data_IF_320875689521
#
_entry.id   IF_320875689521
#
_cell.length_a   1.000
_cell.length_b   1.000
_cell.length_c   1.000
_cell.angle_alpha   90.00
_cell.angle_beta   90.00
_cell.angle_gamma   90.00
#
_symmetry.space_group_name_H-M   'P 1'
#
loop_
_entity.id
_entity.type
_entity.pdbx_description
1 polymer ?
#
# COMPACT_ATOMS: atom_id res chain seq x y z
N UNK A 1 -0.38 6.12 21.72
CA UNK A 1 -0.16 5.50 20.58
C UNK A 1 -0.39 6.18 19.84
N UNK A 2 0.53 6.48 18.56
CA UNK A 2 -0.19 7.45 17.44
C UNK A 2 -0.68 6.47 16.39
N UNK A 3 -1.65 6.99 16.00
CA UNK A 3 -2.66 5.95 14.81
C UNK A 3 -2.18 6.02 13.23
N UNK A 4 -1.26 5.50 13.17
CA UNK A 4 -0.28 5.40 11.57
C UNK A 4 -1.56 5.20 10.81
N UNK A 5 -1.37 5.95 9.49
CA UNK A 5 -2.22 6.15 8.77
C UNK A 5 -2.27 4.44 7.95
N UNK A 6 -3.44 3.86 7.45
CA UNK A 6 -3.11 2.53 6.50
C UNK A 6 -2.13 2.66 5.92
N UNK A 7 -1.89 3.71 4.73
CA UNK A 7 -0.63 3.83 4.14
C UNK A 7 0.62 3.81 4.77
N UNK A 8 1.06 4.22 5.78
CA UNK A 8 2.07 4.24 6.64
C UNK A 8 2.29 3.22 6.99
N UNK A 9 1.18 2.40 7.50
CA UNK A 9 1.75 0.78 7.77
C UNK A 9 2.08 0.16 6.94
N UNK A 10 1.52 0.40 5.36
CA UNK A 10 1.68 -0.64 4.69
C UNK A 10 3.23 0.00 4.03
N UNK A 11 3.74 1.06 3.88
CA UNK A 11 5.23 2.09 3.94
C UNK A 11 5.98 1.17 4.93
N UNK A 12 5.65 1.27 6.20
CA UNK A 12 6.78 0.92 7.02
C UNK A 12 6.47 -1.21 6.87
N UNK A 13 5.75 -1.78 6.53
CA UNK A 13 6.01 -3.19 6.25
C UNK A 13 6.74 -3.46 4.49
N UNK A 14 6.85 -2.35 3.88
CA UNK A 14 7.71 -2.59 2.59
C UNK A 14 9.14 -2.37 3.08
N UNK A 15 8.93 -1.78 3.67
CA UNK A 15 10.45 -1.32 4.87
C UNK A 15 11.33 -1.95 4.80
N UNK A 16 10.32 -2.83 6.08
CA UNK A 16 10.89 -3.71 7.09
C UNK A 16 10.89 -5.12 5.95
N UNK A 17 10.59 -5.34 5.13
CA UNK A 17 10.58 -6.81 3.96
C UNK A 17 11.83 -6.04 3.07
N UNK A 18 12.16 -5.58 2.87
CA UNK A 18 12.85 -4.85 1.74
C UNK A 18 14.33 -4.77 2.39
N UNK A 19 14.51 -4.67 4.33
CA UNK A 19 15.90 -5.01 5.11
C UNK A 19 16.24 -6.13 5.14
N UNK A 20 14.85 -6.64 6.07
CA UNK A 20 15.35 -8.20 6.21
C UNK A 20 15.74 -8.70 5.35
N UNK A 21 15.04 -8.60 3.60
CA UNK A 21 15.85 -9.39 2.54
C UNK A 21 17.22 -8.78 1.99
N UNK A 22 17.37 -7.24 1.88
CA UNK A 22 18.93 -7.27 2.20
C UNK A 22 19.71 -7.72 3.41
N UNK A 23 19.54 -8.08 4.34
CA UNK A 23 20.24 -8.91 5.35
C UNK A 23 20.17 -9.86 5.38
N UNK A 24 19.19 -10.75 4.82
CA UNK A 24 19.17 -12.24 4.43
C UNK A 24 20.03 -12.67 3.20
N UNK A 25 20.54 -11.95 3.20
CA UNK A 25 21.02 -12.42 1.51
C UNK A 25 20.34 -12.94 0.37
N UNK A 26 19.14 -13.08 0.24
CA UNK A 26 18.15 -13.76 -0.76
C UNK A 26 18.85 -14.07 -1.56
N UNK A 27 19.09 -15.37 -2.30
CA UNK A 27 19.25 -15.47 -3.58
C UNK A 27 18.22 -14.97 -4.66
N UNK A 28 18.62 -15.16 -5.82
CA UNK A 28 17.87 -14.13 -6.89
C UNK A 28 16.56 -14.92 -6.71
N UNK A 29 16.30 -16.63 -6.55
CA UNK A 29 14.94 -16.49 -6.95
C UNK A 29 13.91 -16.07 -5.88
N UNK A 30 14.29 -15.99 -4.70
CA UNK A 30 13.81 -15.43 -3.54
C UNK A 30 13.89 -14.01 -3.40
N UNK A 31 14.98 -12.86 -4.13
CA UNK A 31 14.70 -11.91 -4.46
C UNK A 31 13.34 -11.40 -5.37
N UNK A 32 13.29 -12.42 -6.51
CA UNK A 32 11.89 -12.07 -7.12
C UNK A 32 10.48 -12.50 -6.59
N UNK A 33 10.92 -13.07 -5.28
CA UNK A 33 9.29 -13.30 -4.73
C UNK A 33 9.15 -12.24 -3.95
N UNK A 34 10.33 -11.52 -3.18
CA UNK A 34 10.04 -10.58 -2.36
C UNK A 34 10.04 -9.23 -2.73
N UNK A 35 10.42 -9.32 -4.37
CA UNK A 35 10.00 -7.75 -4.96
C UNK A 35 8.16 -7.83 -5.48
N UNK A 36 8.06 -9.70 -5.79
CA UNK A 36 6.83 -9.60 -6.35
C UNK A 36 5.73 -9.08 -4.76
N UNK A 37 6.25 -9.44 -3.71
CA UNK A 37 5.27 -9.00 -2.80
C UNK A 37 5.31 -7.54 -2.21
N UNK A 38 6.45 -7.05 -2.15
CA UNK A 38 6.59 -5.41 -2.18
C UNK A 38 5.69 -4.97 -3.05
N UNK A 39 5.62 -5.12 -4.14
CA UNK A 39 4.86 -4.79 -5.54
C UNK A 39 3.46 -4.71 -5.22
N UNK A 40 2.72 -5.72 -4.75
CA UNK A 40 1.43 -5.76 -3.89
C UNK A 40 1.26 -5.05 -3.26
N UNK A 41 2.27 -4.64 -2.03
CA UNK A 41 2.03 -3.68 -1.14
C UNK A 41 1.53 -2.45 -1.71
N UNK A 42 2.91 -2.20 -2.63
CA UNK A 42 2.90 -0.90 -3.06
C UNK A 42 1.89 -0.47 -3.48
N UNK A 43 1.33 -1.16 -4.91
CA UNK A 43 0.20 -1.39 -5.28
C UNK A 43 -1.45 -0.86 -4.17
N UNK A 44 -1.38 -1.69 -3.39
CA UNK A 44 -2.12 -1.14 -1.84
C UNK A 44 -2.14 0.13 -1.64
N UNK A 45 -0.94 0.65 -1.51
CA UNK A 45 -0.74 2.29 -0.59
C UNK A 45 -1.09 3.29 -2.15
N UNK A 46 -0.88 2.91 -2.83
CA UNK A 46 -1.21 3.79 -4.22
C UNK A 46 -2.85 4.27 -4.30
N UNK A 47 -3.29 2.85 -4.12
CA UNK A 47 -5.20 2.91 -4.46
C UNK A 47 -5.99 3.77 -2.83
N UNK A 48 -5.48 3.95 -2.20
CA UNK A 48 -6.55 4.26 -1.24
C UNK A 48 -6.28 5.29 -1.03
N UNK A 49 -5.36 6.61 -1.57
CA UNK A 49 -5.55 7.50 -1.73
C UNK A 49 -6.36 8.18 -3.24
N UNK A 50 -7.37 7.06 -3.80
CA UNK A 50 -7.89 7.90 -5.06
C UNK A 50 -9.57 7.32 -4.66
N UNK A 51 -9.56 6.62 -3.84
CA UNK A 51 -11.11 6.18 -3.23
C UNK A 51 -11.87 7.21 -2.58
N UNK A 52 -11.49 8.00 -1.88
CA UNK A 52 -12.35 9.85 -1.36
C UNK A 52 -12.75 10.42 -1.98
N UNK A 53 -12.03 10.97 -3.46
CA UNK A 53 -12.43 11.51 -4.41
C UNK A 53 -13.44 11.18 -5.44
N UNK A 54 -13.88 9.86 -5.25
CA UNK A 54 -14.87 9.76 -6.31
C UNK A 54 -16.37 9.29 -5.99
N UNK A 55 -16.51 9.43 -4.81
CA UNK A 55 -18.11 9.04 -4.11
C UNK A 55 -19.20 10.72 -3.67
N UNK A 56 -17.62 11.85 -4.18
CA UNK A 56 -18.86 13.19 -3.96
C UNK A 56 -19.25 14.07 -5.22
N UNK A 57 -20.06 13.29 -5.96
CA UNK A 57 -20.84 13.77 -7.26
C UNK A 57 -21.62 13.36 -7.67
N UNK A 58 -22.38 12.95 -6.52
CA UNK A 58 -24.05 12.70 -6.47
C UNK A 58 -24.46 12.83 -5.85
N UNK A 59 -24.40 14.16 -5.76
CA UNK A 59 -26.43 14.99 -5.15
C UNK A 59 -26.48 16.62 -5.67
N UNK A 60 -27.35 16.69 -6.81
CA UNK A 60 -28.44 17.67 -7.01
C UNK A 60 -29.42 16.67 -6.65
N UNK A 61 -30.22 16.85 -5.48
CA UNK A 61 -31.34 17.47 -5.18
C UNK A 61 -32.45 17.74 -5.85
N UNK A 62 -33.58 16.87 -6.42
CA UNK A 62 -34.73 17.31 -5.44
C UNK A 62 -35.69 17.55 -6.97
N UNK A 63 -37.00 17.10 -6.47
CA UNK A 63 -38.17 17.47 -5.33
C UNK A 63 -39.70 16.46 -6.62
N UNK A 64 -40.45 16.12 -5.59
CA UNK A 64 -42.03 15.82 -6.32
C UNK A 64 -42.24 16.29 -7.07
#
# INVERSE_FOLDING_TARGET
>A
MENLTKQQLTLSRIQLIADISQTAQCNPKEFLVVMSLISELASQALTDENQDVVYCNGSTDDTH
#
